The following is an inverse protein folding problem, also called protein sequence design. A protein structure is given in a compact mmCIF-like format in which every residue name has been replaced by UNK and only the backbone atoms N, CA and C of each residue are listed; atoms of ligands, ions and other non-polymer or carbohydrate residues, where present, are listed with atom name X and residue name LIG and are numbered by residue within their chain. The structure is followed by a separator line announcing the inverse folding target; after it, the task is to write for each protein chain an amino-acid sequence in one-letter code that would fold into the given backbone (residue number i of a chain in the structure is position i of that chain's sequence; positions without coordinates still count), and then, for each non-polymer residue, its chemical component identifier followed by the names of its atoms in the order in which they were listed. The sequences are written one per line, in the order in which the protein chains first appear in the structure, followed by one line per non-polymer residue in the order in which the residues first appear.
data_IF_745702819599
#
_entry.id   IF_745702819599
#
_cell.length_a   1.000
_cell.length_b   1.000
_cell.length_c   1.000
_cell.angle_alpha   90.00
_cell.angle_beta   90.00
_cell.angle_gamma   90.00
#
_symmetry.space_group_name_H-M   'P 1'
#
loop_
_entity.id
_entity.type
_entity.pdbx_description
1 polymer ?
#
# COMPACT_ATOMS: atom_id res chain seq x y z
N UNK A 1 4.32 -0.53 15.98
CA UNK A 1 4.93 -1.15 14.70
C UNK A 1 4.39 -1.89 14.22
N UNK A 2 3.77 -2.03 13.10
CA UNK A 2 3.14 -3.82 12.85
C UNK A 2 4.14 -3.93 11.77
N UNK A 3 4.88 -5.47 11.97
CA UNK A 3 5.55 -5.44 11.36
C UNK A 3 5.04 -6.47 10.14
N UNK A 4 4.81 -5.53 8.60
CA UNK A 4 4.11 -6.65 7.53
C UNK A 4 5.18 -7.26 6.42
N UNK A 5 5.39 -8.80 6.74
CA UNK A 5 6.45 -9.15 5.91
C UNK A 5 6.28 -9.75 4.14
N UNK A 6 7.04 -9.64 3.42
CA UNK A 6 7.03 -9.98 2.03
C UNK A 6 7.23 -11.40 1.95
N UNK A 7 6.08 -12.26 1.70
CA UNK A 7 6.41 -13.38 1.58
C UNK A 7 6.47 -14.21 0.13
N UNK A 8 6.87 -13.14 -1.15
CA UNK A 8 7.26 -13.36 -2.53
C UNK A 8 6.05 -13.43 -3.27
N UNK A 9 4.93 -12.68 -2.38
CA UNK A 9 3.52 -12.51 -3.29
C UNK A 9 3.61 -11.37 -3.66
N UNK A 10 4.37 -10.05 -3.32
CA UNK A 10 4.20 -8.86 -3.62
C UNK A 10 3.06 -8.29 -2.78
N UNK A 11 3.53 -8.23 -1.39
CA UNK A 11 2.53 -7.82 -0.46
C UNK A 11 2.16 -6.51 -0.24
N UNK A 12 1.04 -6.13 -0.10
CA UNK A 12 0.77 -4.07 -0.36
C UNK A 12 1.05 -3.91 1.37
N UNK A 13 1.80 -2.70 1.42
CA UNK A 13 2.42 -2.87 2.61
C UNK A 13 3.36 -2.98 3.42
N UNK A 14 4.10 -4.05 2.67
CA UNK A 14 5.19 -4.94 3.22
C UNK A 14 6.55 -3.78 3.55
N UNK A 15 6.97 -3.88 4.71
CA UNK A 15 7.94 -3.24 5.76
C UNK A 15 9.20 -4.08 5.79
N UNK A 16 9.10 -5.40 5.90
CA UNK A 16 10.13 -6.33 6.19
C UNK A 16 10.34 -7.70 5.18
N UNK A 17 11.32 -7.95 5.03
CA UNK A 17 11.94 -9.62 4.09
C UNK A 17 11.43 -10.35 5.15
N UNK A 18 12.06 -10.51 6.30
CA UNK A 18 11.20 -11.52 7.45
C UNK A 18 11.04 -11.14 8.86
N UNK A 19 10.32 -11.33 9.62
CA UNK A 19 9.92 -11.44 11.41
C UNK A 19 11.09 -11.58 12.26
N UNK A 20 10.90 -11.04 13.23
CA UNK A 20 11.81 -11.24 14.44
C UNK A 20 12.17 -12.17 14.63
N UNK A 21 11.57 -13.49 14.08
CA UNK A 21 11.39 -14.87 15.15
C UNK A 21 12.59 -15.39 14.13
N UNK A 22 12.09 -15.12 12.85
CA UNK A 22 13.54 -15.58 11.93
C UNK A 22 14.31 -14.86 12.16
N UNK A 23 14.91 -13.50 12.51
CA UNK A 23 15.98 -12.89 12.99
C UNK A 23 16.32 -13.67 14.42
N UNK A 24 15.76 -14.31 15.17
CA UNK A 24 15.98 -14.87 16.32
C UNK A 24 16.76 -16.39 16.11
N UNK A 25 16.05 -17.01 15.47
CA UNK A 25 16.28 -18.70 14.67
C UNK A 25 17.50 -18.52 14.33
N UNK A 26 17.96 -17.15 13.37
CA UNK A 26 19.31 -16.89 12.34
C UNK A 26 20.22 -16.92 13.24
N UNK A 27 19.81 -16.14 14.86
CA UNK A 27 21.13 -15.27 15.51
C UNK A 27 21.73 -16.62 16.56
N UNK A 28 20.24 -17.58 16.74
CA UNK A 28 20.60 -18.61 17.84
C UNK A 28 21.48 -19.80 16.95
N UNK A 29 21.09 -19.99 15.99
CA UNK A 29 22.04 -21.21 14.89
C UNK A 29 23.36 -20.49 14.92
N UNK A 30 24.12 -19.41 15.13
CA UNK A 30 24.92 -18.69 15.21
C UNK A 30 25.69 -18.46 16.47
N UNK A 31 25.12 -19.07 17.42
CA UNK A 31 25.23 -18.60 19.26
C UNK A 31 25.73 -17.00 19.37
N UNK A 32 24.94 -16.37 18.55
CA UNK A 32 24.24 -15.01 18.91
C UNK A 32 23.31 -14.26 19.16
N UNK A 33 22.47 -14.83 19.57
CA UNK A 33 21.47 -14.73 20.07
C UNK A 33 21.10 -13.96 21.38
N UNK A 34 22.22 -14.04 22.33
CA UNK A 34 21.99 -13.30 23.64
C UNK A 34 21.44 -11.93 24.02
N UNK A 35 22.43 -10.99 23.45
CA UNK A 35 22.10 -9.73 23.35
C UNK A 35 20.54 -9.36 22.60
N UNK A 36 20.27 -10.31 21.37
CA UNK A 36 18.82 -10.04 20.54
C UNK A 36 17.36 -10.51 21.18
N UNK A 37 18.02 -11.34 22.42
CA UNK A 37 16.94 -11.77 23.03
C UNK A 37 16.21 -11.01 24.22
N UNK A 38 17.28 -10.29 24.82
CA UNK A 38 17.23 -9.13 26.05
C UNK A 38 16.33 -8.13 25.21
N UNK A 39 15.94 -7.86 23.61
CA UNK A 39 15.48 -6.79 23.49
C UNK A 39 13.22 -7.20 23.84
N UNK A 40 12.91 -6.29 23.59
CA UNK A 40 11.49 -6.10 24.06
C UNK A 40 10.81 -6.60 22.49
N UNK A 41 9.65 -7.60 22.08
CA UNK A 41 9.02 -7.50 20.68
C UNK A 41 8.87 -6.15 19.81
N UNK A 42 9.05 -4.97 20.51
CA UNK A 42 8.53 -3.63 19.72
C UNK A 42 10.14 -3.25 19.31
N UNK A 43 11.30 -3.40 19.91
CA UNK A 43 12.10 -3.02 19.44
C UNK A 43 12.88 -4.21 18.81
N UNK A 44 12.54 -5.40 19.01
CA UNK A 44 12.94 -6.21 17.56
C UNK A 44 12.38 -5.89 16.47
N UNK A 45 10.82 -5.68 16.24
CA UNK A 45 10.19 -5.50 15.32
C UNK A 45 10.86 -3.83 14.81
N UNK A 46 10.98 -3.29 15.45
CA UNK A 46 11.95 -1.99 14.59
C UNK A 46 13.08 -2.03 14.40
N UNK A 47 13.99 -2.82 14.91
CA UNK A 47 15.04 -3.11 14.27
C UNK A 47 15.01 -3.66 12.24
N UNK A 48 14.37 -4.72 12.76
CA UNK A 48 13.72 -5.86 11.38
C UNK A 48 13.39 -4.75 9.88
N UNK A 49 12.60 -3.71 10.72
CA UNK A 49 11.95 -2.34 9.67
C UNK A 49 13.34 -1.63 9.28
N UNK A 50 13.88 -1.25 10.26
CA UNK A 50 15.25 -0.48 10.02
C UNK A 50 16.32 -1.08 8.88
N UNK A 51 16.72 -2.31 9.32
CA UNK A 51 17.37 -3.38 8.61
C UNK A 51 16.67 -3.13 6.94
N UNK A 52 15.29 -3.33 6.80
CA UNK A 52 15.10 -3.47 5.40
C UNK A 52 14.93 -2.20 5.02
N UNK A 53 14.89 -1.18 5.93
CA UNK A 53 14.77 0.22 4.87
C UNK A 53 16.30 0.60 4.69
N UNK A 54 17.29 0.25 5.13
CA UNK A 54 18.51 -0.13 4.80
C UNK A 54 18.84 -0.58 3.62
N UNK A 55 18.69 -1.59 3.49
CA UNK A 55 18.57 -2.37 2.59
C UNK A 55 18.34 -1.75 1.28
N UNK A 56 16.77 -1.56 1.30
CA UNK A 56 16.16 -0.36 0.12
C UNK A 56 16.57 0.64 -0.66
N UNK A 57 17.41 1.26 0.62
CA UNK A 57 17.97 2.65 0.18
C UNK A 57 19.51 2.32 -0.49
N UNK A 58 19.83 1.51 0.24
CA UNK A 58 21.78 1.30 -0.24
C UNK A 58 21.19 0.13 -1.01
N UNK A 59 20.66 -0.78 -1.56
CA UNK A 59 21.02 -1.86 -2.39
C UNK A 59 19.85 -1.83 -3.35
N UNK A 60 18.78 -1.12 -3.48
CA UNK A 60 17.20 -1.79 -3.69
C UNK A 60 17.33 -1.01 -5.56
N UNK A 61 18.29 0.27 -5.74
CA UNK A 61 18.16 0.87 -6.97
C UNK A 61 19.94 -0.54 -7.68
N UNK A 62 20.15 -1.05 -7.26
CA UNK A 62 21.10 -1.79 -7.98
C UNK A 62 20.78 -3.15 -7.58
N UNK A 63 19.93 -3.75 -7.23
CA UNK A 63 19.04 -5.01 -7.76
C UNK A 63 18.59 -5.42 -9.20
N UNK A 64 19.45 -6.51 -9.42
CA UNK A 64 19.31 -7.47 -10.95
C UNK A 64 18.08 -7.47 -11.40
N UNK A 65 17.20 -8.37 -12.43
CA UNK A 65 16.11 -8.52 -12.65
C UNK A 65 15.13 -7.13 -12.56
N UNK A 66 13.59 -7.39 -12.63
CA UNK A 66 12.46 -6.38 -12.33
C UNK A 66 11.73 -6.41 -11.68
N UNK A 67 10.76 -5.12 -10.48
CA UNK A 67 10.05 -5.81 -9.63
C UNK A 67 8.90 -6.59 -10.34
N UNK A 68 8.43 -7.62 -9.77
CA UNK A 68 7.39 -8.55 -10.43
C UNK A 68 6.13 -8.15 -10.24
N UNK A 69 5.58 -7.28 -9.15
CA UNK A 69 4.36 -6.94 -9.30
C UNK A 69 3.98 -5.70 -8.86
N UNK A 70 3.02 -5.33 -9.89
CA UNK A 70 2.29 -4.13 -9.97
C UNK A 70 0.88 -4.52 -9.72
N UNK A 71 0.33 -4.00 -8.88
CA UNK A 71 -1.41 -3.90 -8.48
C UNK A 71 -1.89 -2.68 -9.14
N UNK A 72 -3.36 -3.46 -9.60
CA UNK A 72 -4.38 -2.58 -10.17
C UNK A 72 -4.96 -2.04 -9.41
N UNK A 73 -5.76 -0.65 -9.38
CA UNK A 73 -6.19 -0.21 -8.44
C UNK A 73 -7.60 -0.54 -7.89
N UNK A 74 -7.98 -0.76 -6.44
CA UNK A 74 -9.49 -1.88 -6.13
C UNK A 74 -10.41 -0.56 -6.12
N UNK A 75 -11.59 -0.60 -6.57
CA UNK A 75 -12.28 0.19 -6.77
C UNK A 75 -13.48 0.22 -5.41
N UNK A 76 -13.44 1.57 -4.89
CA UNK A 76 -14.39 1.73 -3.44
C UNK A 76 -15.46 1.28 -3.73
N UNK A 77 -16.03 0.24 -2.97
CA UNK A 77 -17.45 -0.33 -2.84
C UNK A 77 -18.74 0.59 -1.52
N UNK A 78 -20.06 0.33 -1.73
CA UNK A 78 -20.97 1.10 -1.12
C UNK A 78 -22.17 0.08 -1.27
N UNK A 79 -23.41 -0.20 -0.08
CA UNK A 79 -24.32 -0.88 -0.73
C UNK A 79 -25.89 -0.15 0.14
N UNK A 80 -27.08 -0.53 -0.50
CA UNK A 80 -28.02 -0.13 -0.24
C UNK A 80 -28.89 -0.99 -0.08
N UNK A 81 -29.43 -1.03 1.76
CA UNK A 81 -30.43 -2.20 1.94
C UNK A 81 -31.54 -2.14 2.57
N UNK A 82 -32.32 -2.59 1.74
CA UNK A 82 -34.02 -2.13 2.28
C UNK A 82 -34.27 -3.20 3.04
N UNK A 83 -34.52 -2.97 4.15
CA UNK A 83 -35.12 -3.33 5.45
C UNK A 83 -37.20 -3.72 4.80
N UNK A 84 -37.64 -2.02 3.93
CA UNK A 84 -38.86 -2.59 3.23
C UNK A 84 -39.03 -1.47 2.79
N UNK A 85 -39.95 -1.08 1.96
CA UNK A 85 -40.16 0.19 1.05
C UNK A 85 -39.89 1.31 1.50
N UNK A 86 -39.59 2.29 1.08
CA UNK A 86 -39.18 3.58 1.62
C UNK A 86 -40.47 4.98 1.04
N UNK A 87 -40.40 5.52 1.97
CA UNK A 87 -41.75 6.66 1.99
C UNK A 87 -41.80 7.09 0.49
N UNK A 88 -42.93 7.75 -0.03
CA UNK A 88 -42.85 8.37 -1.17
C UNK A 88 -42.24 10.12 -0.99
N UNK A 89 -41.71 9.89 -1.84
CA UNK A 89 -41.11 11.64 -1.52
C UNK A 89 -39.98 11.81 -1.18
N UNK A 90 -39.28 10.70 -0.57
CA UNK A 90 -37.91 10.32 0.00
C UNK A 90 -36.79 10.52 -1.02
N UNK A 91 -35.92 10.83 -0.87
CA UNK A 91 -34.69 11.26 -2.14
C UNK A 91 -32.97 10.16 -1.61
N UNK A 92 -32.90 10.01 -2.59
CA UNK A 92 -31.65 8.81 -2.27
C UNK A 92 -30.30 10.02 -3.40
N UNK A 93 -29.18 10.00 -2.91
CA UNK A 93 -28.87 10.77 -3.60
C UNK A 93 -27.01 9.82 -4.09
N UNK A 94 -26.65 9.94 -5.19
CA UNK A 94 -25.16 9.51 -5.22
C UNK A 94 -24.58 10.21 -6.08
N UNK A 95 -23.64 10.81 -5.50
CA UNK A 95 -22.82 11.89 -5.84
C UNK A 95 -23.51 13.06 -6.45
N UNK A 96 -23.65 13.34 -7.27
CA UNK A 96 -24.61 14.66 -8.21
C UNK A 96 -26.14 14.34 -8.94
N UNK A 97 -26.09 13.05 -8.80
CA UNK A 97 -27.23 11.69 -9.11
C UNK A 97 -28.23 11.99 -8.21
N UNK A 98 -29.51 11.92 -7.99
CA UNK A 98 -30.50 11.96 -6.93
C UNK A 98 -31.76 11.29 -7.69
N UNK A 99 -32.40 10.22 -6.86
CA UNK A 99 -33.43 9.33 -7.30
C UNK A 99 -34.82 9.81 -5.90
N UNK A 100 -35.63 10.21 -6.67
CA UNK A 100 -36.76 10.71 -5.48
C UNK A 100 -37.94 9.52 -5.68
N UNK A 101 -38.54 8.75 -4.94
CA UNK A 101 -39.16 7.89 -5.03
C UNK A 101 -40.97 8.21 -5.02
N UNK A 102 -41.30 8.18 -6.10
CA UNK A 102 -42.98 8.36 -5.70
C UNK A 102 -43.64 7.11 -6.27
N UNK A 103 -45.13 7.37 -6.08
CA UNK A 103 -46.14 6.36 -5.64
C UNK A 103 -46.62 6.23 -7.35
N UNK A 104 -45.99 7.15 -8.27
CA UNK A 104 -46.66 7.23 -9.41
C UNK A 104 -45.31 8.42 -10.04
N UNK A 105 -44.73 7.28 -11.68
CA UNK A 105 -44.15 8.34 -12.16
C UNK A 105 -44.74 9.57 -12.49
N UNK A 106 -44.01 10.35 -12.86
CA UNK A 106 -44.28 11.96 -14.30
C UNK A 106 -43.72 11.46 -15.16
N UNK A 107 -44.75 12.11 -16.35
CA UNK A 107 -45.06 12.18 -17.97
C UNK A 107 -43.30 12.76 -18.22
N UNK A 108 -42.89 13.92 -17.32
CA UNK A 108 -42.29 14.66 -17.51
C UNK A 108 -40.55 14.35 -17.75
N UNK A 109 -39.97 15.17 -18.72
CA UNK A 109 -38.59 14.54 -18.67
C UNK A 109 -38.19 14.91 -17.49
N UNK A 110 -36.86 14.53 -16.93
CA UNK A 110 -35.88 14.20 -16.10
C UNK A 110 -35.17 15.92 -16.43
N UNK A 111 -34.77 16.72 -14.92
CA UNK A 111 -34.59 17.70 -14.54
C UNK A 111 -33.21 17.63 -14.64
N UNK A 112 -32.43 17.51 -15.18
CA UNK A 112 -30.60 17.35 -15.17
C UNK A 112 -30.66 15.89 -14.72
N UNK A 113 -30.04 15.79 -13.30
CA UNK A 113 -29.40 14.38 -12.41
C UNK A 113 -30.63 14.32 -11.65
N UNK A 114 -32.02 14.83 -11.84
CA UNK A 114 -32.70 14.41 -10.84
C UNK A 114 -33.92 13.50 -11.19
N UNK A 115 -34.28 12.32 -11.05
CA UNK A 115 -34.64 11.17 -11.23
C UNK A 115 -35.47 10.65 -10.57
N UNK A 116 -37.14 10.04 -11.27
CA UNK A 116 -38.04 9.72 -10.22
C UNK A 116 -37.96 7.83 -10.13
N UNK A 117 -37.64 7.42 -9.43
CA UNK A 117 -38.08 5.67 -8.93
C UNK A 117 -39.62 5.12 -8.68
N UNK A 118 -40.16 4.11 -8.94
CA UNK A 118 -41.30 4.06 -8.81
C UNK A 118 -41.23 3.35 -7.40
N UNK A 119 -42.04 3.54 -6.20
CA UNK A 119 -42.28 3.10 -5.02
C UNK A 119 -42.57 1.74 -5.35
N UNK A 120 -41.93 0.68 -5.10
CA UNK A 120 -42.51 -0.53 -4.62
C UNK A 120 -43.35 -0.74 -3.18
N UNK A 121 -44.24 -2.04 -3.70
CA UNK A 121 -44.63 -2.59 -2.65
C UNK A 121 -44.11 -3.16 -1.12
N UNK A 122 -42.51 -3.55 -1.02
CA UNK A 122 -42.11 -4.13 -0.47
C UNK A 122 -40.77 -3.42 -0.77
N UNK A 123 -40.14 -3.62 0.20
CA UNK A 123 -38.02 -3.51 0.03
C UNK A 123 -37.22 -4.00 -1.35
N UNK A 124 -37.59 -5.10 -1.27
CA UNK A 124 -37.27 -6.02 -2.64
C UNK A 124 -37.48 -5.36 -4.25
N UNK A 125 -38.62 -4.95 -3.76
CA UNK A 125 -39.54 -4.29 -5.13
C UNK A 125 -38.58 -2.97 -5.52
N UNK A 126 -39.03 -2.06 -4.56
CA UNK A 126 -38.25 -0.52 -4.63
C UNK A 126 -36.80 -0.65 -4.76
N UNK A 127 -35.94 -2.01 -4.32
CA UNK A 127 -34.39 -2.32 -4.49
C UNK A 127 -34.28 -2.34 -6.13
N UNK A 128 -35.20 -3.49 -6.73
CA UNK A 128 -35.45 -3.38 -8.08
C UNK A 128 -35.71 -2.45 -8.73
N UNK A 129 -36.82 -1.93 -8.40
CA UNK A 129 -36.76 -0.53 -9.08
C UNK A 129 -35.90 0.62 -9.15
N UNK A 130 -35.06 0.75 -8.26
CA UNK A 130 -33.51 1.91 -7.98
C UNK A 130 -32.78 1.01 -8.97
N UNK A 131 -32.14 -0.31 -8.86
CA UNK A 131 -31.68 -0.86 -9.37
C UNK A 131 -31.67 -0.69 -11.27
N UNK A 132 -33.02 -0.43 -11.88
CA UNK A 132 -33.10 -0.53 -12.98
C UNK A 132 -32.99 0.80 -13.23
N UNK A 133 -32.98 1.68 -12.40
CA UNK A 133 -32.74 3.48 -12.55
C UNK A 133 -31.23 3.71 -12.54
N UNK A 134 -30.47 2.62 -11.84
CA UNK A 134 -28.99 3.07 -11.73
C UNK A 134 -28.41 2.60 -13.16
N UNK A 135 -28.93 1.78 -13.79
CA UNK A 135 -28.17 0.90 -15.00
C UNK A 135 -28.95 1.88 -16.17
N UNK A 136 -30.15 2.62 -15.93
CA UNK A 136 -30.94 2.75 -16.99
C UNK A 136 -31.25 1.86 -17.92
N UNK A 137 -32.16 0.65 -17.28
CA UNK A 137 -32.56 -0.34 -18.38
C UNK A 137 -34.00 -0.23 -19.34
N UNK A 138 -33.56 -0.27 -20.38
CA UNK A 138 -34.37 0.44 -21.66
C UNK A 138 -35.80 -0.52 -21.42
N UNK A 139 -35.92 -1.67 -21.12
CA UNK A 139 -36.97 -2.31 -21.06
C UNK A 139 -37.74 -1.77 -19.89
N UNK A 140 -37.45 -1.35 -19.39
CA UNK A 140 -38.16 -0.79 -17.84
C UNK A 140 -38.66 0.51 -17.40
N UNK A 141 -38.02 1.30 -18.46
CA UNK A 141 -38.02 3.10 -18.31
C UNK A 141 -39.16 3.04 -18.58
N UNK A 142 -40.39 4.31 -17.60
CA UNK A 142 -41.57 4.54 -17.72
C UNK A 142 -42.46 3.71 -16.93
N UNK A 143 -41.84 2.58 -16.30
CA UNK A 143 -42.36 1.50 -15.91
C UNK A 143 -42.24 1.29 -14.06
N UNK A 144 -40.62 1.25 -13.92
CA UNK A 144 -40.32 1.01 -12.97
C UNK A 144 -39.21 2.47 -12.20
N UNK A 145 -39.40 3.29 -13.37
CA UNK A 145 -38.57 4.57 -13.03
C UNK A 145 -38.11 5.65 -13.97
N UNK A 146 -38.26 7.17 -14.21
CA UNK A 146 -38.94 7.95 -15.17
C UNK A 146 -38.42 7.90 -16.65
N UNK A 147 -39.14 7.53 -17.34
CA UNK A 147 -38.82 7.89 -19.07
C UNK A 147 -37.57 8.65 -19.49
N UNK A 148 -36.06 8.51 -19.60
CA UNK A 148 -35.09 9.88 -19.89
C UNK A 148 -33.93 9.52 -18.82
N UNK A 149 -34.09 8.60 -17.70
CA UNK A 149 -33.17 8.28 -16.50
C UNK A 149 -31.76 8.23 -17.33
N UNK A 150 -30.84 8.29 -16.93
CA UNK A 150 -29.58 8.01 -17.59
C UNK A 150 -29.22 7.27 -16.58
N UNK A 151 -27.80 6.56 -16.65
CA UNK A 151 -27.34 5.37 -16.19
C UNK A 151 -25.98 5.93 -15.02
N UNK A 152 -26.12 5.69 -14.08
CA UNK A 152 -25.64 6.90 -12.74
C UNK A 152 -23.77 6.24 -13.77
N UNK A 153 -23.46 7.68 -13.86
CA UNK A 153 -21.88 7.70 -14.03
C UNK A 153 -21.13 7.39 -13.15
N UNK A 154 -21.23 7.52 -11.56
CA UNK A 154 -20.15 7.33 -11.07
C UNK A 154 -20.15 5.87 -10.42
N UNK A 155 -20.90 4.58 -11.07
CA UNK A 155 -20.85 3.69 -10.82
C UNK A 155 -21.14 2.23 -11.67
N UNK A 156 -19.64 1.62 -11.53
CA UNK A 156 -19.74 0.69 -13.21
C UNK A 156 -20.06 -0.70 -12.68
N UNK A 157 -20.41 -1.18 -11.29
CA UNK A 157 -21.03 -2.30 -11.22
C UNK A 157 -22.02 -2.11 -10.36
N UNK A 158 -23.11 -2.36 -10.36
CA UNK A 158 -24.64 -2.71 -9.78
C UNK A 158 -24.95 -4.02 -9.58
N UNK A 159 -25.15 -4.83 -8.30
CA UNK A 159 -25.84 -6.09 -8.38
C UNK A 159 -27.21 -5.96 -7.34
N UNK A 160 -27.87 -6.98 -7.55
CA UNK A 160 -29.18 -6.49 -6.73
C UNK A 160 -29.54 -8.39 -6.39
N UNK A 161 -29.30 -7.86 -5.08
CA UNK A 161 -29.21 -9.62 -4.29
C UNK A 161 -30.66 -9.12 -3.25
N UNK A 162 -32.03 -9.78 -3.88
CA UNK A 162 -33.08 -9.13 -3.46
C UNK A 162 -33.87 -7.83 -2.70
N UNK A 163 -32.74 -7.69 -1.67
CA UNK A 163 -33.66 -6.04 -1.21
C UNK A 163 -32.02 -5.52 -1.41
N UNK A 164 -30.89 -5.82 -1.37
CA UNK A 164 -29.84 -5.33 -0.78
C UNK A 164 -28.93 -5.12 -2.66
N UNK A 165 -28.38 -3.74 -2.95
CA UNK A 165 -28.19 -3.34 -4.23
C UNK A 165 -26.68 -2.93 -3.34
N UNK A 166 -25.37 -3.66 -4.02
CA UNK A 166 -24.01 -3.57 -4.06
C UNK A 166 -23.42 -2.48 -5.16
N UNK A 167 -22.67 -1.49 -4.97
CA UNK A 167 -22.35 -0.42 -5.79
C UNK A 167 -21.06 -0.55 -6.06
N UNK A 168 -20.25 -0.71 -6.87
CA UNK A 168 -18.61 -0.18 -7.35
C UNK A 168 -18.43 1.15 -8.03
N UNK A 169 -17.79 2.13 -7.48
CA UNK A 169 -17.30 3.26 -8.22
C UNK A 169 -16.96 2.97 -9.57
N UNK A 170 -17.17 4.18 -10.38
CA UNK A 170 -16.29 4.15 -11.76
C UNK A 170 -14.68 4.91 -11.24
N UNK A 171 -14.45 5.69 -10.00
CA UNK A 171 -13.79 6.46 -9.53
C UNK A 171 -12.43 5.19 -9.14
N UNK A 172 -11.19 5.15 -9.77
CA UNK A 172 -10.45 3.84 -9.43
C UNK A 172 -9.91 4.51 -8.03
N UNK A 173 -9.05 3.19 -7.14
CA UNK A 173 -8.54 3.40 -6.35
C UNK A 173 -8.88 4.20 -5.06
N UNK A 174 -8.12 4.68 -4.14
CA UNK A 174 -8.69 5.48 -2.92
C UNK A 174 -9.43 6.97 -3.26
N UNK A 175 -9.62 7.37 -4.99
CA UNK A 175 -10.66 8.12 -5.10
C UNK A 175 -11.69 7.86 -5.21
N UNK A 176 -12.24 6.45 -5.58
CA UNK A 176 -13.44 6.27 -5.17
C UNK A 176 -14.18 6.40 -3.73
N UNK A 177 -13.35 6.67 -2.79
CA UNK A 177 -13.88 6.58 -1.37
C UNK A 177 -14.31 7.92 -0.86
N UNK A 178 -14.27 8.71 -2.03
CA UNK A 178 -14.47 10.17 -1.97
C UNK A 178 -16.04 10.10 -2.23
N UNK A 179 -16.80 9.33 -2.77
CA UNK A 179 -17.71 9.62 -3.61
C UNK A 179 -18.52 9.94 -2.26
N UNK A 180 -19.97 10.10 -3.00
CA UNK A 180 -21.32 9.87 -1.49
C UNK A 180 -22.53 9.43 -1.83
N UNK A 181 -22.87 8.82 -0.66
CA UNK A 181 -24.00 7.80 -0.90
C UNK A 181 -24.73 8.43 0.29
N UNK A 182 -25.79 9.33 0.11
CA UNK A 182 -26.87 9.70 1.19
C UNK A 182 -28.13 9.80 1.06
N UNK A 183 -29.00 10.34 2.23
CA UNK A 183 -30.48 10.29 1.39
C UNK A 183 -31.19 9.92 3.22
N UNK A 184 -32.29 10.67 3.59
CA UNK A 184 -33.21 10.56 4.56
C UNK A 184 -33.81 9.39 4.23
N UNK A 185 -33.68 8.29 4.11
CA UNK A 185 -34.76 7.04 3.60
C UNK A 185 -35.34 6.17 4.49
N UNK A 186 -36.57 6.23 4.92
CA UNK A 186 -36.94 5.22 5.85
C UNK A 186 -37.11 3.68 5.59
N UNK A 187 -36.69 3.10 6.31
CA UNK A 187 -36.70 1.33 6.14
C UNK A 187 -35.19 0.66 5.02
N UNK A 188 -34.41 1.94 4.89
CA UNK A 188 -33.63 1.79 4.02
C UNK A 188 -32.26 1.74 5.08
N UNK A 189 -31.04 1.19 4.65
CA UNK A 189 -29.73 1.66 5.29
C UNK A 189 -28.47 1.68 4.17
N UNK A 190 -27.90 2.75 4.26
CA UNK A 190 -26.46 3.05 3.33
C UNK A 190 -25.42 3.08 4.40
N UNK A 191 -24.37 2.01 3.61
CA UNK A 191 -23.19 1.99 3.82
C UNK A 191 -22.29 3.38 2.61
N UNK A 192 -21.03 3.75 3.73
CA UNK A 192 -20.54 4.49 2.89
C UNK A 192 -19.40 3.91 2.22
N UNK A 193 -18.90 4.55 0.89
CA UNK A 193 -18.12 3.87 -0.32
C UNK A 193 -16.44 3.42 0.73
N UNK A 194 -16.31 3.05 0.15
CA UNK A 194 -15.25 2.21 1.13
C UNK A 194 -14.03 1.42 0.77
N UNK A 195 -12.60 1.02 1.21
CA UNK A 195 -12.45 -0.14 0.34
C UNK A 195 -12.02 0.48 -0.65
N UNK A 196 -11.80 1.19 -1.49
CA UNK A 196 -10.79 1.87 -2.46
C UNK A 196 -9.25 2.08 -2.13
N UNK A 197 -8.69 0.85 -3.10
CA UNK A 197 -6.75 1.37 -2.96
C UNK A 197 -6.46 1.28 -3.99
N UNK A 198 -5.68 2.54 -4.12
CA UNK A 198 -4.88 2.82 -5.42
C UNK A 198 -3.79 1.54 -5.53
N UNK A 199 -3.80 1.33 -6.66
CA UNK A 199 -2.79 0.39 -6.86
C UNK A 199 -1.16 1.61 -7.38
N UNK A 200 -0.26 0.06 -7.68
CA UNK A 200 0.90 0.56 -7.42
C UNK A 200 2.07 -0.34 -7.97
N UNK A 201 3.20 0.09 -7.47
CA UNK A 201 4.01 -1.30 -7.40
C UNK A 201 4.77 -1.82 -6.16
N UNK A 202 4.90 -3.09 -6.01
CA UNK A 202 5.33 -3.73 -4.60
C UNK A 202 5.96 -2.72 -3.77
N UNK A 203 5.70 -3.09 -2.68
CA UNK A 203 6.85 -1.88 -1.66
C UNK A 203 7.74 -2.66 -1.69
N UNK A 204 8.19 -3.26 -1.36
CA UNK A 204 9.90 -3.77 -1.61
C UNK A 204 10.44 -4.28 -3.21
N UNK A 205 11.97 -4.44 -2.84
CA UNK A 205 12.42 -4.20 -4.04
C UNK A 205 12.18 -6.25 -4.51
N UNK A 206 12.39 -6.99 -3.50
CA UNK A 206 11.70 -8.29 -4.23
C UNK A 206 10.11 -8.22 -3.72
N UNK A 207 9.69 -9.73 -4.51
CA UNK A 207 10.11 -10.08 -5.23
C UNK A 207 10.16 -9.80 -6.78
N UNK A 208 11.36 -10.86 -7.29
CA UNK A 208 11.68 -9.69 -8.91
C UNK A 208 11.51 -10.96 -10.01
N UNK A 209 11.24 -10.62 -11.04
CA UNK A 209 11.33 -10.84 -12.52
C UNK A 209 12.51 -10.98 -13.27
N UNK A 210 13.55 -12.21 -13.38
CA UNK A 210 14.30 -12.36 -14.70
C UNK A 210 15.51 -12.38 -13.90
N UNK A 211 15.40 -12.50 -12.47
CA UNK A 211 16.95 -12.51 -11.64
C UNK A 211 17.37 -14.33 -11.66
N UNK A 212 18.52 -14.18 -11.62
CA UNK A 212 19.39 -15.76 -11.61
C UNK A 212 20.70 -15.15 -10.96
N UNK A 213 20.87 -16.33 -9.69
CA UNK A 213 21.98 -16.04 -9.32
C UNK A 213 23.26 -16.93 -9.82
N UNK A 214 24.40 -16.60 -9.19
CA UNK A 214 25.73 -16.69 -10.05
C UNK A 214 26.02 -17.97 -10.43
N UNK A 215 24.83 -19.65 -10.30
CA UNK A 215 24.68 -20.87 -10.66
C UNK A 215 23.96 -20.61 -12.28
N UNK A 216 23.26 -19.85 -12.67
CA UNK A 216 22.84 -19.67 -13.12
C UNK A 216 20.83 -20.17 -13.13
N UNK A 217 20.67 -20.42 -12.05
CA UNK A 217 19.32 -21.09 -11.36
C UNK A 217 18.34 -19.03 -10.74
N UNK A 218 17.14 -19.66 -11.78
CA UNK A 218 16.21 -18.48 -11.37
C UNK A 218 15.90 -18.20 -9.89
N UNK A 219 15.80 -17.24 -9.78
CA UNK A 219 15.67 -16.77 -8.04
C UNK A 219 14.11 -16.36 -7.76
N UNK A 220 13.13 -17.17 -7.39
CA UNK A 220 11.99 -16.64 -7.16
C UNK A 220 11.30 -16.28 -5.35
N UNK A 221 10.43 -15.37 -5.41
CA UNK A 221 9.99 -15.12 -4.41
C UNK A 221 10.95 -14.11 -3.24
N UNK A 222 11.22 -13.80 -1.85
CA UNK A 222 12.24 -13.69 -1.28
C UNK A 222 13.23 -14.28 -0.98
N UNK A 223 14.58 -14.42 -1.43
CA UNK A 223 15.80 -15.48 -1.71
C UNK A 223 16.61 -15.25 -0.12
N UNK A 224 16.59 -16.54 0.63
CA UNK A 224 17.44 -17.03 1.48
C UNK A 224 18.15 -16.04 2.11
N UNK A 225 19.13 -15.52 0.95
CA UNK A 225 20.30 -14.46 1.48
C UNK A 225 20.00 -13.14 1.77
N UNK A 226 18.98 -13.13 0.82
CA UNK A 226 18.03 -11.15 1.34
C UNK A 226 17.60 -11.39 2.78
N UNK A 227 17.01 -12.40 2.80
CA UNK A 227 16.73 -12.84 4.85
C UNK A 227 17.69 -12.91 5.53
N UNK A 228 19.15 -13.15 5.02
CA UNK A 228 20.02 -13.63 6.33
C UNK A 228 20.63 -12.01 6.16
N UNK A 229 20.59 -11.70 4.90
CA UNK A 229 21.31 -10.27 4.98
C UNK A 229 20.75 -9.34 5.74
N UNK A 230 19.79 -9.41 5.53
CA UNK A 230 18.45 -8.49 6.72
C UNK A 230 18.67 -9.03 8.15
N UNK A 231 18.64 -10.26 8.20
CA UNK A 231 18.98 -10.22 10.13
C UNK A 231 20.36 -9.61 10.68
N UNK A 232 21.51 -9.78 9.61
CA UNK A 232 22.64 -9.62 9.85
C UNK A 232 23.01 -7.85 9.96
N UNK A 233 21.89 -7.28 9.61
CA UNK A 233 21.35 -5.56 9.49
C UNK A 233 20.96 -5.65 10.59
N UNK A 234 19.50 -6.08 11.32
CA UNK A 234 19.23 -6.35 12.33
C UNK A 234 19.82 -6.65 13.35
N UNK A 235 20.62 -7.12 13.94
CA UNK A 235 21.12 -7.54 14.72
C UNK A 235 22.22 -6.29 15.03
N UNK A 236 23.13 -5.84 13.98
CA UNK A 236 23.84 -4.55 13.62
C UNK A 236 23.24 -2.91 14.26
N UNK A 237 21.82 -2.91 14.02
CA UNK A 237 21.32 -1.67 14.14
C UNK A 237 21.32 -1.63 15.51
N UNK A 238 20.79 -2.65 16.13
CA UNK A 238 21.25 -2.76 17.92
C UNK A 238 22.30 -1.93 18.28
N UNK A 239 23.29 -2.31 17.82
CA UNK A 239 24.75 -1.82 18.29
C UNK A 239 25.21 -0.55 17.70
N UNK A 240 24.66 0.23 16.63
CA UNK A 240 25.24 0.87 15.72
C UNK A 240 24.16 1.85 14.92
N UNK A 241 23.72 2.90 14.43
CA UNK A 241 23.08 3.06 13.14
C UNK A 241 24.22 2.85 11.99
N UNK A 242 23.28 2.20 10.83
CA UNK A 242 23.56 2.04 9.26
C UNK A 242 23.95 2.52 8.82
N UNK A 243 23.41 3.73 8.80
CA UNK A 243 23.89 4.92 8.17
C UNK A 243 24.05 6.30 8.85
N UNK A 244 24.90 6.32 9.51
CA UNK A 244 24.95 7.75 10.49
C UNK A 244 25.34 8.83 9.36
N UNK A 245 24.71 9.60 10.28
CA UNK A 245 25.19 11.02 9.29
C UNK A 245 26.94 11.35 9.29
N UNK A 246 27.73 11.62 8.60
CA UNK A 246 28.48 12.28 8.66
C UNK A 246 28.77 13.33 9.60
N UNK A 247 29.68 13.58 10.16
CA UNK A 247 30.58 14.72 11.14
C UNK A 247 30.93 16.04 10.22
N UNK A 248 30.55 16.50 9.95
CA UNK A 248 31.06 17.82 9.67
C UNK A 248 31.52 18.99 10.50
N UNK A 249 32.44 19.84 9.94
CA UNK A 249 33.24 20.95 10.58
C UNK A 249 32.34 21.86 10.25
N UNK A 250 31.90 23.28 11.04
CA UNK A 250 31.31 24.28 11.00
C UNK A 250 31.45 24.81 9.05
N UNK A 251 32.39 24.50 8.51
CA UNK A 251 32.39 24.76 7.09
C UNK A 251 32.34 23.56 5.89
N UNK A 252 31.61 22.68 6.59
CA UNK A 252 31.08 21.52 5.40
C UNK A 252 32.62 20.52 5.68
N UNK A 253 33.52 20.39 6.28
CA UNK A 253 34.43 19.57 5.95
C UNK A 253 34.27 18.37 6.67
N UNK A 254 34.21 17.24 6.17
CA UNK A 254 34.74 15.93 7.04
C UNK A 254 35.56 15.04 7.61
N UNK A 255 35.57 14.40 8.59
CA UNK A 255 36.76 13.69 9.49
C UNK A 255 37.38 13.66 8.53
N UNK A 256 38.72 13.86 8.28
CA UNK A 256 39.93 12.91 7.44
C UNK A 256 40.39 11.85 8.57
N UNK A 257 40.91 11.94 9.49
CA UNK A 257 42.02 11.50 10.55
C UNK A 257 41.46 12.11 11.86
N UNK A 258 41.45 11.31 12.66
CA UNK A 258 41.21 11.16 13.90
C UNK A 258 42.37 10.25 14.44
N UNK A 259 43.56 10.61 15.26
CA UNK A 259 44.28 10.26 16.49
C UNK A 259 44.05 10.70 17.88
N UNK A 260 43.84 9.63 18.61
CA UNK A 260 43.68 10.07 20.12
C UNK A 260 44.72 9.27 20.90
N UNK A 261 44.99 10.08 21.59
CA UNK A 261 46.68 9.57 22.49
C UNK A 261 46.45 9.30 23.79
N UNK A 262 46.36 8.14 24.63
CA UNK A 262 46.20 8.50 25.96
C UNK A 262 47.42 8.48 26.63
N UNK A 263 47.77 9.64 27.39
CA UNK A 263 48.86 10.27 27.96
C UNK A 263 49.91 10.55 27.54
N UNK A 264 50.17 11.97 27.67
CA UNK A 264 50.07 12.69 28.07
C UNK A 264 48.70 13.19 26.66
N UNK A 265 47.48 13.78 27.20
CA UNK A 265 46.54 13.81 26.19
C UNK A 265 46.67 14.51 24.94
N UNK A 266 46.69 13.88 23.85
CA UNK A 266 46.55 14.42 22.28
C UNK A 266 45.86 14.11 21.44
N UNK A 267 45.00 15.11 21.52
CA UNK A 267 43.80 15.02 20.39
C UNK A 267 43.81 15.92 19.03
N UNK A 268 44.43 14.75 18.19
CA UNK A 268 44.10 15.69 16.56
C UNK A 268 43.06 15.41 15.73
N UNK A 269 42.21 16.39 15.41
CA UNK A 269 41.35 16.12 14.44
C UNK A 269 41.55 16.50 13.19
N UNK A 270 42.05 16.03 11.83
CA UNK A 270 41.80 16.46 10.88
C UNK A 270 41.00 16.64 9.90
N UNK A 271 39.94 17.69 9.23
CA UNK A 271 39.17 17.86 8.37
C UNK A 271 39.29 18.07 7.04
N UNK A 272 38.89 17.73 6.07
CA UNK A 272 38.64 18.14 4.44
C UNK A 272 38.76 19.45 4.37
N UNK A 273 39.26 20.02 3.54
CA UNK A 273 38.62 21.22 2.68
C UNK A 273 37.60 21.11 2.17
N UNK A 274 36.15 20.96 2.75
CA UNK A 274 35.01 21.32 2.31
C UNK A 274 34.41 20.99 0.96
N UNK A 275 35.53 21.18 0.21
CA UNK A 275 35.20 21.05 -1.37
C UNK A 275 34.44 19.59 -2.07
N UNK A 276 34.52 18.24 -1.54
CA UNK A 276 34.70 16.99 -1.74
C UNK A 276 34.55 15.69 -0.84
N UNK A 277 33.73 16.46 0.14
CA UNK A 277 33.20 15.10 1.04
C UNK A 277 32.45 14.21 0.50
N UNK A 278 33.16 13.05 0.14
CA UNK A 278 32.83 11.98 -0.01
C UNK A 278 31.92 11.12 1.11
N UNK A 279 30.93 10.98 1.34
CA UNK A 279 30.54 9.56 2.21
C UNK A 279 30.45 8.50 1.92
N UNK A 280 31.41 8.24 2.51
CA UNK A 280 31.76 6.98 2.55
C UNK A 280 31.12 6.14 3.29
N UNK A 281 30.38 5.16 2.59
CA UNK A 281 29.38 4.41 2.79
C UNK A 281 29.98 2.91 3.71
N UNK A 282 29.54 3.05 5.10
CA UNK A 282 30.46 1.99 5.82
C UNK A 282 29.83 0.60 4.97
N UNK A 283 30.90 -0.29 4.97
CA UNK A 283 30.31 -1.33 4.67
C UNK A 283 30.65 -2.56 5.84
N UNK A 284 29.23 -3.35 5.83
CA UNK A 284 28.99 -4.44 6.66
C UNK A 284 29.45 -5.95 5.91
N UNK A 285 30.74 -6.27 6.09
CA UNK A 285 31.01 -7.13 5.07
C UNK A 285 29.93 -8.40 5.13
N UNK A 286 29.45 -9.16 6.54
CA UNK A 286 28.55 -10.28 6.94
C UNK A 286 27.64 -9.76 5.92
N UNK A 287 26.78 -8.78 5.73
CA UNK A 287 25.32 -8.76 5.19
C UNK A 287 25.97 -8.67 3.55
N UNK A 288 27.06 -7.47 3.57
CA UNK A 288 26.84 -7.06 1.78
C UNK A 288 26.97 -8.56 1.15
N UNK A 289 28.31 -9.16 1.72
CA UNK A 289 28.32 -10.45 0.66
C UNK A 289 27.35 -11.54 0.53
N UNK A 290 26.30 -11.31 1.47
CA UNK A 290 25.24 -12.16 1.38
C UNK A 290 24.13 -11.63 -0.27
N UNK A 291 24.10 -10.33 -0.33
CA UNK A 291 23.56 -9.68 -1.43
C UNK A 291 24.39 -9.44 -2.46
N UNK A 292 25.50 -10.07 -2.49
CA UNK A 292 26.55 -9.49 -4.04
C UNK A 292 26.17 -10.41 -5.49
N UNK A 293 25.28 -11.54 -5.13
CA UNK A 293 24.61 -12.33 -6.16
C UNK A 293 23.75 -11.57 -6.55
N UNK A 294 23.09 -10.85 -5.92
CA UNK A 294 21.83 -10.00 -6.59
C UNK A 294 21.77 -8.79 -7.31
N UNK A 295 23.02 -7.96 -6.99
CA UNK A 295 23.38 -6.55 -7.47
C UNK A 295 24.14 -6.83 -8.34
N UNK A 296 24.04 -5.61 -9.12
CA UNK A 296 25.32 -5.30 -10.56
C UNK A 296 26.10 -5.19 -9.64
N UNK A 297 27.32 -5.46 -10.11
CA UNK A 297 28.92 -5.16 -9.91
C UNK A 297 29.19 -4.08 -10.20
N UNK A 298 29.81 -2.82 -9.21
CA UNK A 298 29.92 -1.88 -9.52
C UNK A 298 30.74 -1.43 -10.71
N UNK A 299 29.93 -0.99 -11.58
CA UNK A 299 30.73 -0.97 -12.65
C UNK A 299 32.07 0.38 -12.98
N UNK A 300 33.37 -0.52 -13.39
CA UNK A 300 34.16 0.31 -13.46
C UNK A 300 33.76 0.91 -14.68
N UNK A 301 33.28 2.21 -14.75
CA UNK A 301 33.43 3.37 -15.70
C UNK A 301 34.37 3.64 -16.05
N UNK A 302 35.57 2.63 -17.26
CA UNK A 302 36.96 2.99 -17.95
C UNK A 302 36.37 3.93 -18.81
N UNK A 303 36.94 5.20 -18.41
CA UNK A 303 36.90 6.67 -19.15
C UNK A 303 37.63 6.35 -20.08
#
# INVERSE_FOLDING_TARGET
MTVVVESGSGVIGANAYANAAYVTTYLTTRSRETAWSALTSAQRDSYVVAATDYIEKRWGHRFLGIRQYAFDDVPAIASIVFADAPVADEVLAINDFTYTYKAALSTDSPQGNNFEVLLGSAGADSASNLYDALVASADNAGSTFQTGTVANRHVIGVTLETATIALTSVAPGASGNYNTLTGPLTNVTLTTWAGGIDGGSQALSFPRLGLYNWSGRKVEGVPLKLKQAMAEYADRVRTATLDPDPVFDDQGGSITKLREKVGPIEVETEYSDGTHGRVLIRPYPAADRLLDEYVQPAGVIRA
#
